data_IF_677593331175
#
_entry.id   IF_677593331175
#
_cell.length_a   1.000
_cell.length_b   1.000
_cell.length_c   1.000
_cell.angle_alpha   90.00
_cell.angle_beta   90.00
_cell.angle_gamma   90.00
#
_symmetry.space_group_name_H-M   'P 1'
#
loop_
_entity.id
_entity.type
_entity.pdbx_description
1 polymer ?
#
# COMPACT_ATOMS: atom_id res chain seq x y z
N UNK A 1 -279.27 -56.52 57.67
CA UNK A 1 -279.34 -57.92 56.84
C UNK A 1 -278.28 -57.60 56.02
N UNK A 2 -277.31 -57.94 56.76
CA UNK A 2 -277.06 -59.74 56.49
C UNK A 2 -276.58 -59.91 54.92
N UNK A 3 -275.21 -60.31 54.78
CA UNK A 3 -274.55 -61.34 54.28
C UNK A 3 -274.82 -61.45 52.67
N UNK A 4 -273.87 -62.47 51.64
CA UNK A 4 -273.57 -62.50 51.00
C UNK A 4 -272.91 -61.26 50.07
N UNK A 5 -271.81 -61.29 49.36
CA UNK A 5 -270.75 -61.97 49.44
C UNK A 5 -269.81 -61.13 48.50
N UNK A 6 -268.74 -61.06 49.37
CA UNK A 6 -267.38 -61.67 49.87
C UNK A 6 -266.68 -62.13 49.05
N UNK A 7 -266.87 -61.78 47.38
CA UNK A 7 -265.92 -62.75 46.56
C UNK A 7 -264.55 -61.96 45.77
N UNK A 8 -265.77 -60.70 45.20
CA UNK A 8 -264.44 -59.83 43.86
C UNK A 8 -263.95 -59.00 44.59
N UNK A 9 -263.94 -58.76 45.87
CA UNK A 9 -262.93 -57.75 46.56
C UNK A 9 -261.65 -58.38 46.33
N UNK A 10 -261.75 -59.61 46.89
CA UNK A 10 -260.56 -61.02 46.67
C UNK A 10 -259.59 -61.24 45.53
N UNK A 11 -260.47 -60.97 44.41
CA UNK A 11 -259.77 -61.78 43.16
C UNK A 11 -259.09 -60.15 42.48
N UNK A 12 -259.36 -58.89 42.69
CA UNK A 12 -258.68 -58.03 42.02
C UNK A 12 -257.34 -57.39 42.91
N UNK A 13 -257.57 -57.62 44.52
CA UNK A 13 -256.11 -57.39 44.91
C UNK A 13 -255.00 -58.84 44.52
N UNK A 14 -255.17 -60.09 44.43
CA UNK A 14 -254.30 -60.76 43.71
C UNK A 14 -254.13 -60.74 42.32
N UNK A 15 -254.25 -60.00 41.69
CA UNK A 15 -254.07 -59.60 40.20
C UNK A 15 -253.27 -58.28 39.94
N UNK A 16 -252.73 -57.47 41.18
CA UNK A 16 -251.69 -56.36 40.55
C UNK A 16 -250.91 -56.43 41.98
N UNK A 17 -250.89 -57.35 43.02
CA UNK A 17 -249.40 -57.36 43.61
C UNK A 17 -248.74 -58.23 42.72
N UNK A 18 -249.18 -58.80 41.42
CA UNK A 18 -248.40 -59.37 40.31
C UNK A 18 -247.51 -58.39 39.64
N UNK A 19 -248.19 -57.48 39.09
CA UNK A 19 -247.78 -56.74 38.82
C UNK A 19 -246.71 -55.84 39.73
N UNK A 20 -247.05 -55.44 40.57
CA UNK A 20 -245.88 -54.98 42.04
C UNK A 20 -244.50 -55.75 41.86
N UNK A 21 -244.59 -56.98 41.75
CA UNK A 21 -243.59 -58.08 42.19
C UNK A 21 -242.70 -58.37 40.33
N UNK A 22 -243.67 -58.03 39.67
CA UNK A 22 -242.77 -57.94 37.69
C UNK A 22 -241.99 -56.51 38.01
N UNK A 23 -242.61 -55.50 38.70
CA UNK A 23 -242.06 -54.23 38.09
C UNK A 23 -240.89 -53.94 38.97
N UNK A 24 -240.61 -54.84 40.31
CA UNK A 24 -239.11 -54.97 41.25
C UNK A 24 -238.37 -55.71 40.45
N UNK A 25 -239.21 -56.48 39.62
CA UNK A 25 -237.95 -57.65 39.26
C UNK A 25 -237.04 -57.27 37.77
N UNK A 26 -238.37 -56.08 37.08
CA UNK A 26 -237.71 -55.33 35.98
C UNK A 26 -236.46 -54.01 36.76
N UNK A 27 -236.91 -53.39 37.91
CA UNK A 27 -236.24 -52.08 38.26
C UNK A 27 -234.75 -52.97 38.88
N UNK A 28 -234.68 -54.27 39.20
CA UNK A 28 -233.20 -54.71 39.40
C UNK A 28 -232.30 -54.97 38.42
N UNK A 29 -232.52 -55.47 37.24
CA UNK A 29 -232.30 -55.41 36.09
C UNK A 29 -231.27 -53.78 35.38
N UNK A 30 -231.81 -52.50 35.88
CA UNK A 30 -231.76 -51.34 35.13
C UNK A 30 -230.50 -51.19 36.16
N UNK A 31 -230.71 -51.61 37.47
CA UNK A 31 -229.26 -51.42 38.37
C UNK A 31 -228.26 -52.00 38.13
N UNK A 32 -228.63 -53.49 37.53
CA UNK A 32 -227.24 -53.73 37.18
C UNK A 32 -226.41 -53.60 35.81
N UNK A 33 -227.46 -52.62 35.31
CA UNK A 33 -226.73 -52.36 34.09
C UNK A 33 -226.20 -50.74 33.90
N UNK A 34 -226.36 -49.90 35.32
CA UNK A 34 -225.87 -49.09 35.52
C UNK A 34 -224.11 -49.27 36.08
N UNK A 35 -223.85 -50.38 37.03
CA UNK A 35 -222.88 -50.66 37.70
C UNK A 35 -221.83 -51.23 36.69
N UNK A 36 -221.85 -51.31 35.44
CA UNK A 36 -221.18 -52.20 34.42
C UNK A 36 -220.15 -51.66 33.51
N UNK A 37 -220.79 -50.31 33.39
CA UNK A 37 -219.62 -49.29 32.63
C UNK A 37 -218.70 -48.20 33.23
N UNK A 38 -218.80 -48.52 34.79
CA UNK A 38 -218.03 -47.23 35.07
C UNK A 38 -216.49 -47.60 35.47
N UNK A 39 -216.12 -48.91 35.68
CA UNK A 39 -214.67 -49.28 36.07
C UNK A 39 -213.66 -49.31 35.02
N UNK A 40 -213.97 -49.37 33.54
CA UNK A 40 -212.90 -49.56 32.10
C UNK A 40 -211.86 -48.71 32.23
N UNK A 41 -212.16 -47.76 32.08
CA UNK A 41 -211.24 -46.41 31.78
C UNK A 41 -209.97 -45.97 32.52
N UNK A 42 -210.09 -46.24 33.58
CA UNK A 42 -209.18 -45.77 34.74
C UNK A 42 -208.02 -46.14 34.73
N UNK A 43 -207.47 -48.08 34.33
CA UNK A 43 -206.38 -48.19 34.02
C UNK A 43 -205.38 -47.77 32.92
N UNK A 44 -206.42 -47.96 31.44
CA UNK A 44 -205.64 -47.91 30.62
C UNK A 44 -204.62 -46.13 30.30
N UNK A 45 -204.97 -45.35 31.36
CA UNK A 45 -204.62 -43.76 31.22
C UNK A 45 -203.08 -43.93 31.96
N UNK A 46 -202.91 -44.92 32.71
CA UNK A 46 -201.84 -45.18 33.92
C UNK A 46 -200.58 -45.46 33.14
N UNK A 47 -200.55 -46.87 32.55
CA UNK A 47 -199.60 -46.78 31.76
C UNK A 47 -198.74 -46.32 30.69
N UNK A 48 -199.78 -45.56 29.71
CA UNK A 48 -199.18 -44.66 28.62
C UNK A 48 -198.35 -43.56 29.17
N UNK A 49 -198.70 -43.03 30.56
CA UNK A 49 -197.78 -42.08 31.43
C UNK A 49 -196.27 -43.17 31.76
N UNK A 50 -196.07 -43.64 32.19
CA UNK A 50 -194.81 -44.43 32.74
C UNK A 50 -193.88 -44.76 31.40
N UNK A 51 -194.72 -45.21 30.16
CA UNK A 51 -193.62 -45.33 28.84
C UNK A 51 -193.29 -43.89 28.61
N UNK A 52 -194.00 -42.86 28.66
CA UNK A 52 -193.58 -41.42 28.24
C UNK A 52 -192.33 -41.17 29.02
N UNK A 53 -192.63 -41.34 29.95
CA UNK A 53 -191.04 -41.03 30.77
C UNK A 53 -189.93 -41.12 31.00
N UNK A 54 -190.03 -42.81 30.66
CA UNK A 54 -188.24 -43.83 30.01
C UNK A 54 -188.32 -43.46 29.07
N UNK A 55 -188.93 -42.86 28.18
CA UNK A 55 -188.60 -42.52 26.52
C UNK A 55 -188.08 -41.08 26.80
N UNK A 56 -187.98 -40.35 27.74
CA UNK A 56 -187.30 -38.80 27.93
C UNK A 56 -186.33 -38.97 28.05
N UNK A 57 -186.05 -40.35 29.66
CA UNK A 57 -184.66 -40.29 30.21
C UNK A 57 -183.63 -40.84 29.19
N UNK A 58 -184.59 -41.73 28.45
CA UNK A 58 -183.20 -42.00 27.30
C UNK A 58 -182.84 -40.76 26.42
N UNK A 59 -183.79 -40.30 26.03
CA UNK A 59 -183.43 -38.84 25.37
C UNK A 59 -182.23 -38.17 25.52
N UNK A 60 -182.67 -38.00 26.68
CA UNK A 60 -181.97 -37.01 27.88
C UNK A 60 -180.01 -38.23 28.23
N UNK A 61 -179.75 -38.83 28.07
CA UNK A 61 -178.53 -39.68 28.88
C UNK A 61 -177.52 -39.88 27.07
N UNK A 62 -178.93 -39.86 25.76
CA UNK A 62 -178.30 -40.00 24.65
C UNK A 62 -177.71 -38.36 24.12
N UNK A 63 -178.56 -37.23 24.61
CA UNK A 63 -177.81 -36.19 24.69
C UNK A 63 -176.61 -35.65 25.24
N UNK A 64 -176.64 -35.81 26.51
CA UNK A 64 -175.31 -35.79 27.50
C UNK A 64 -174.44 -36.43 26.91
N UNK A 65 -173.95 -38.03 26.50
CA UNK A 65 -173.44 -38.97 25.50
C UNK A 65 -172.62 -38.16 24.29
N UNK A 66 -173.31 -37.36 23.55
CA UNK A 66 -173.33 -36.66 22.66
C UNK A 66 -172.53 -35.27 23.04
N UNK A 67 -172.34 -34.66 23.56
CA UNK A 67 -172.42 -33.29 24.31
C UNK A 67 -170.73 -33.65 24.71
N UNK A 68 -170.52 -35.26 25.14
CA UNK A 68 -169.23 -35.29 25.91
C UNK A 68 -168.50 -35.62 24.42
N UNK A 69 -168.70 -36.37 23.54
CA UNK A 69 -168.60 -36.60 22.60
C UNK A 69 -167.63 -35.58 21.69
N UNK A 70 -168.75 -34.30 21.60
CA UNK A 70 -168.25 -33.32 20.90
C UNK A 70 -167.09 -32.38 22.26
N UNK A 71 -166.80 -32.43 23.51
CA UNK A 71 -166.10 -31.63 23.67
C UNK A 71 -164.62 -32.46 23.78
N UNK A 72 -164.47 -33.89 23.55
CA UNK A 72 -163.40 -34.57 23.69
C UNK A 72 -163.18 -34.51 21.86
N UNK A 73 -163.61 -34.15 21.03
CA UNK A 73 -163.15 -33.89 19.80
C UNK A 73 -162.96 -32.82 19.48
N UNK A 74 -163.07 -31.54 20.43
CA UNK A 74 -163.06 -30.22 20.80
C UNK A 74 -161.72 -30.46 21.46
N UNK A 75 -161.15 -30.84 22.04
CA UNK A 75 -159.80 -30.84 22.81
C UNK A 75 -159.24 -31.65 22.16
N UNK A 76 -159.08 -32.89 20.96
CA UNK A 76 -158.55 -33.64 20.18
C UNK A 76 -157.79 -32.11 19.29
N UNK A 77 -159.04 -31.74 18.99
CA UNK A 77 -158.70 -30.77 17.64
C UNK A 77 -157.69 -29.17 18.00
N UNK A 78 -158.14 -28.80 19.32
CA UNK A 78 -157.08 -28.32 19.89
C UNK A 78 -155.61 -28.50 19.95
N UNK A 79 -155.39 -30.34 20.33
CA UNK A 79 -153.88 -30.46 20.63
C UNK A 79 -153.15 -30.82 19.10
N UNK A 80 -154.32 -30.87 18.27
CA UNK A 80 -153.75 -31.11 16.72
C UNK A 80 -153.12 -29.75 16.43
N UNK A 81 -153.89 -28.66 16.43
CA UNK A 81 -153.20 -27.45 16.34
C UNK A 81 -152.47 -26.93 16.96
N UNK A 82 -152.18 -27.49 18.25
CA UNK A 82 -150.68 -27.03 18.79
C UNK A 82 -149.32 -28.01 18.39
N UNK A 83 -149.98 -28.80 18.11
CA UNK A 83 -149.15 -30.03 17.29
C UNK A 83 -148.38 -29.29 15.78
N UNK A 84 -149.20 -28.95 15.40
CA UNK A 84 -149.01 -28.48 13.58
C UNK A 84 -148.41 -27.39 14.49
N UNK A 85 -148.73 -26.53 14.79
CA UNK A 85 -147.43 -25.13 15.47
C UNK A 85 -146.36 -25.16 16.09
N UNK A 86 -146.33 -26.48 16.68
CA UNK A 86 -144.91 -27.00 16.98
C UNK A 86 -144.08 -27.21 15.73
N UNK A 87 -144.37 -28.09 14.75
CA UNK A 87 -143.96 -28.65 13.49
C UNK A 87 -143.46 -27.51 13.37
N UNK A 88 -143.89 -26.61 12.78
CA UNK A 88 -144.24 -25.36 11.81
C UNK A 88 -142.93 -24.16 12.87
N UNK A 89 -142.87 -24.59 14.11
CA UNK A 89 -141.78 -23.75 14.66
C UNK A 89 -140.35 -24.29 14.24
N UNK A 90 -140.51 -25.48 14.61
CA UNK A 90 -139.59 -26.57 14.75
C UNK A 90 -138.63 -26.53 13.09
N UNK A 91 -139.73 -26.52 11.72
CA UNK A 91 -139.24 -26.04 10.93
C UNK A 91 -138.64 -24.87 10.39
N UNK A 92 -139.01 -23.78 11.29
CA UNK A 92 -138.51 -22.67 10.78
C UNK A 92 -136.58 -22.37 12.14
N UNK A 93 -136.85 -23.15 12.81
CA UNK A 93 -135.56 -23.08 13.59
C UNK A 93 -134.79 -23.86 13.01
N UNK A 94 -134.87 -25.23 12.28
CA UNK A 94 -134.11 -26.40 11.36
C UNK A 94 -133.32 -25.54 10.24
N UNK A 95 -134.40 -24.57 9.43
CA UNK A 95 -134.03 -23.95 7.93
C UNK A 95 -132.97 -22.86 8.69
N UNK A 96 -133.22 -21.70 10.29
CA UNK A 96 -132.42 -21.43 10.10
C UNK A 96 -130.79 -21.70 10.92
N UNK A 97 -130.89 -22.96 11.62
CA UNK A 97 -129.43 -23.38 11.77
C UNK A 97 -128.94 -24.01 10.37
N UNK A 98 -129.49 -24.25 9.63
CA UNK A 98 -129.00 -24.77 7.74
C UNK A 98 -128.53 -23.27 7.40
N UNK A 99 -128.79 -22.34 7.34
CA UNK A 99 -128.32 -21.24 7.06
C UNK A 99 -127.04 -20.40 7.96
N UNK A 100 -127.05 -21.00 8.64
CA UNK A 100 -125.93 -20.87 9.90
C UNK A 100 -124.70 -21.24 9.43
N UNK A 101 -125.42 -23.03 9.21
CA UNK A 101 -123.89 -24.16 8.74
C UNK A 101 -123.20 -23.91 7.72
N UNK A 102 -124.05 -23.27 6.67
CA UNK A 102 -123.68 -22.49 5.35
C UNK A 102 -123.00 -21.77 5.09
N UNK A 103 -123.16 -20.56 6.02
CA UNK A 103 -122.59 -19.26 6.39
C UNK A 103 -121.32 -19.87 7.16
N UNK A 104 -120.84 -20.43 7.94
CA UNK A 104 -119.74 -20.66 8.87
C UNK A 104 -118.85 -21.44 7.55
N UNK A 105 -119.37 -22.55 6.55
CA UNK A 105 -118.31 -23.53 5.61
C UNK A 105 -118.40 -22.43 4.60
N UNK A 106 -118.89 -21.27 4.09
CA UNK A 106 -118.42 -20.39 3.17
C UNK A 106 -117.15 -19.87 3.98
N UNK A 107 -117.02 -19.51 5.22
CA UNK A 107 -116.01 -19.16 6.36
C UNK A 107 -115.24 -19.77 6.33
N UNK A 108 -114.90 -21.12 6.57
CA UNK A 108 -113.94 -21.93 6.49
C UNK A 108 -112.84 -21.76 5.08
N UNK A 109 -113.95 -22.14 4.09
CA UNK A 109 -113.78 -22.56 2.51
C UNK A 109 -112.71 -21.13 2.56
N UNK A 110 -113.28 -19.57 2.60
CA UNK A 110 -112.29 -18.49 2.64
C UNK A 110 -111.25 -18.28 3.90
N UNK A 111 -111.14 -19.33 4.72
CA UNK A 111 -109.73 -19.42 5.69
C UNK A 111 -108.94 -19.89 4.73
N UNK A 112 -109.38 -21.23 4.65
CA UNK A 112 -108.42 -22.22 4.06
C UNK A 112 -107.74 -21.80 2.84
N UNK A 113 -108.65 -20.42 2.19
CA UNK A 113 -108.04 -19.89 0.34
C UNK A 113 -106.77 -19.16 1.30
N UNK A 114 -107.20 -18.58 2.40
CA UNK A 114 -106.41 -16.94 2.87
C UNK A 114 -105.19 -18.04 3.42
N UNK A 115 -105.29 -18.89 4.32
CA UNK A 115 -104.18 -20.18 4.42
C UNK A 115 -102.90 -20.35 3.44
N UNK A 116 -103.26 -21.00 2.63
CA UNK A 116 -102.98 -20.93 1.26
C UNK A 116 -101.80 -19.80 0.75
N UNK A 117 -102.51 -18.86 0.37
CA UNK A 117 -102.16 -17.37 -0.48
C UNK A 117 -100.92 -17.20 0.88
N UNK A 118 -101.31 -17.01 1.94
CA UNK A 118 -100.42 -16.64 2.99
C UNK A 118 -98.65 -17.54 3.25
N UNK A 119 -99.27 -18.90 3.00
CA UNK A 119 -98.11 -19.82 2.67
C UNK A 119 -97.29 -19.34 1.94
N UNK A 120 -98.05 -19.18 0.86
CA UNK A 120 -97.47 -18.43 -1.04
C UNK A 120 -96.55 -17.51 -0.56
N UNK A 121 -97.10 -16.59 -0.04
CA UNK A 121 -96.41 -15.03 0.21
C UNK A 121 -95.06 -15.45 1.01
N UNK A 122 -95.69 -16.13 1.86
CA UNK A 122 -94.53 -16.07 3.32
C UNK A 122 -92.92 -16.97 2.01
N UNK A 123 -93.31 -17.76 1.20
CA UNK A 123 -92.20 -18.09 0.77
C UNK A 123 -91.50 -17.42 0.33
N UNK A 124 -92.05 -16.69 -0.63
CA UNK A 124 -91.33 -15.42 -1.51
C UNK A 124 -90.97 -14.52 -0.54
N UNK A 125 -91.33 -14.13 0.81
CA UNK A 125 -90.25 -13.34 1.25
C UNK A 125 -89.44 -14.35 2.01
N UNK A 126 -89.34 -15.28 2.06
CA UNK A 126 -88.05 -16.06 2.85
C UNK A 126 -87.13 -15.94 1.53
N UNK A 127 -87.54 -16.11 0.09
CA UNK A 127 -86.72 -16.51 -0.91
C UNK A 127 -85.65 -14.92 -1.23
N UNK A 128 -86.64 -13.99 -1.30
CA UNK A 128 -86.53 -12.47 -1.48
C UNK A 128 -85.43 -12.41 -0.19
N UNK A 129 -85.33 -12.65 1.21
CA UNK A 129 -84.81 -12.17 2.30
C UNK A 129 -83.34 -13.11 1.88
N UNK A 130 -83.32 -13.99 1.76
CA UNK A 130 -82.00 -15.14 1.02
C UNK A 130 -81.33 -14.67 -0.39
N UNK A 131 -81.91 -14.01 -1.36
CA UNK A 131 -81.42 -13.24 -1.83
C UNK A 131 -80.69 -11.79 -1.51
N UNK A 132 -81.39 -11.16 -0.69
CA UNK A 132 -80.63 -9.70 -0.14
C UNK A 132 -79.52 -10.05 0.68
N UNK A 133 -79.79 -10.92 1.84
CA UNK A 133 -78.17 -11.33 2.62
C UNK A 133 -77.02 -11.72 1.70
N UNK A 134 -77.38 -12.20 0.17
CA UNK A 134 -76.31 -12.80 -0.47
C UNK A 134 -75.68 -11.81 -1.03
N UNK A 135 -76.65 -10.53 -1.79
CA UNK A 135 -76.20 -9.40 -2.27
C UNK A 135 -75.45 -8.78 -1.35
N UNK A 136 -75.61 -8.60 0.31
CA UNK A 136 -75.04 -8.06 1.18
C UNK A 136 -73.56 -8.52 1.20
N UNK A 137 -73.37 -9.73 1.11
CA UNK A 137 -72.17 -10.32 1.59
C UNK A 137 -71.62 -10.06 0.58
N UNK A 138 -71.74 -9.89 -0.76
CA UNK A 138 -71.18 -9.78 -2.03
C UNK A 138 -70.76 -8.23 -1.78
N UNK A 139 -71.62 -7.33 -1.54
CA UNK A 139 -71.29 -5.92 -1.39
C UNK A 139 -70.07 -5.27 -0.17
N UNK A 140 -69.97 -6.60 1.07
CA UNK A 140 -69.00 -6.38 1.97
C UNK A 140 -67.66 -6.60 1.91
N UNK A 141 -67.44 -7.81 0.77
CA UNK A 141 -66.18 -8.41 0.04
C UNK A 141 -65.64 -7.22 -0.69
N UNK A 142 -66.63 -6.46 -1.73
CA UNK A 142 -66.04 -5.43 -2.67
C UNK A 142 -65.60 -4.19 -1.89
N UNK A 143 -66.34 -3.67 -0.69
CA UNK A 143 -66.23 -2.96 0.25
C UNK A 143 -64.57 -2.69 0.40
N UNK A 144 -64.53 -4.36 1.06
CA UNK A 144 -63.36 -4.63 1.82
C UNK A 144 -61.98 -4.62 0.52
N UNK A 145 -62.38 -4.90 -0.30
CA UNK A 145 -61.16 -4.48 -1.70
C UNK A 145 -60.41 -3.73 -1.80
N UNK A 146 -61.74 -2.95 -1.69
CA UNK A 146 -62.09 -1.38 -2.33
C UNK A 146 -60.99 -0.77 -0.89
N UNK A 147 -61.20 -0.71 0.20
CA UNK A 147 -60.11 -0.24 1.07
C UNK A 147 -58.63 -0.80 0.88
N UNK A 148 -58.83 -1.77 0.75
CA UNK A 148 -57.43 -2.65 0.02
C UNK A 148 -56.44 -1.61 -0.69
N UNK A 149 -57.57 -1.69 -2.17
CA UNK A 149 -56.88 -0.57 -3.19
C UNK A 149 -56.56 0.60 -3.23
N UNK A 150 -57.26 1.60 -2.24
CA UNK A 150 -57.52 2.74 -1.54
C UNK A 150 -55.82 2.88 -0.77
N UNK A 151 -55.59 2.10 0.01
CA UNK A 151 -54.28 1.77 0.74
C UNK A 151 -53.02 1.44 -0.03
N UNK A 152 -53.40 0.51 -0.71
CA UNK A 152 -51.85 0.31 -2.13
C UNK A 152 -51.96 1.59 -3.06
N UNK A 153 -53.23 2.26 -2.98
CA UNK A 153 -52.83 3.90 -4.28
C UNK A 153 -51.91 4.49 -3.46
N UNK A 154 -52.60 4.91 -2.20
CA UNK A 154 -51.69 6.09 -1.52
C UNK A 154 -50.44 5.54 -0.80
N UNK A 155 -50.13 4.11 -0.74
CA UNK A 155 -48.84 3.55 -0.71
C UNK A 155 -47.95 4.14 -2.29
N UNK A 156 -48.33 3.69 -3.10
CA UNK A 156 -47.65 3.78 -4.62
C UNK A 156 -47.31 5.37 -5.01
N UNK A 157 -48.48 6.38 -4.54
CA UNK A 157 -48.01 7.75 -4.54
C UNK A 157 -47.28 7.99 -3.42
N UNK A 158 -47.10 8.15 -2.61
CA UNK A 158 -46.12 8.44 -1.44
C UNK A 158 -44.45 7.45 -2.47
N UNK A 159 -44.11 6.58 -2.55
CA UNK A 159 -43.31 6.22 -3.41
C UNK A 159 -43.33 6.69 -4.36
N UNK A 160 -44.00 7.32 -5.50
CA UNK A 160 -43.76 8.05 -6.77
C UNK A 160 -43.04 9.46 -6.34
N UNK A 161 -44.01 9.97 -4.88
CA UNK A 161 -43.57 11.25 -4.93
C UNK A 161 -41.76 11.33 -4.16
N UNK A 162 -41.39 10.33 -3.57
CA UNK A 162 -39.98 10.23 -3.06
C UNK A 162 -39.08 10.02 -4.34
N UNK A 163 -39.71 9.46 -4.94
CA UNK A 163 -38.61 9.11 -6.56
C UNK A 163 -38.36 10.32 -6.93
N UNK A 164 -39.85 10.85 -7.31
CA UNK A 164 -39.78 12.90 -8.13
C UNK A 164 -38.68 13.59 -7.08
N UNK A 165 -38.91 13.41 -5.93
CA UNK A 165 -37.67 14.53 -5.25
C UNK A 165 -36.58 13.95 -5.20
N UNK A 166 -36.20 12.35 -4.80
CA UNK A 166 -34.50 11.89 -5.39
C UNK A 166 -34.55 12.47 -7.08
N UNK A 167 -35.20 12.02 -7.74
CA UNK A 167 -34.75 12.89 -9.22
C UNK A 167 -34.23 14.12 -9.13
N UNK A 168 -35.06 15.21 -8.62
CA UNK A 168 -34.74 16.42 -8.81
C UNK A 168 -33.55 16.92 -8.09
N UNK A 169 -33.47 16.45 -6.62
CA UNK A 169 -32.18 16.31 -6.43
C UNK A 169 -31.17 15.66 -6.81
N UNK A 170 -30.95 14.68 -7.56
CA UNK A 170 -29.90 14.32 -8.42
C UNK A 170 -29.82 15.05 -9.77
N UNK A 171 -30.72 15.48 -10.55
CA UNK A 171 -30.76 16.69 -11.03
C UNK A 171 -30.02 17.56 -10.70
N UNK A 172 -30.06 18.39 -9.79
CA UNK A 172 -29.65 19.51 -9.15
C UNK A 172 -28.09 19.12 -8.45
N UNK A 173 -27.83 18.17 -8.60
CA UNK A 173 -26.33 17.52 -7.73
C UNK A 173 -26.04 17.35 -9.44
N UNK A 174 -26.14 17.28 -10.67
CA UNK A 174 -25.54 16.65 -11.98
C UNK A 174 -24.82 18.50 -12.43
N UNK A 175 -26.50 18.79 -12.72
CA UNK A 175 -25.62 20.73 -12.90
C UNK A 175 -25.01 21.18 -11.95
N UNK A 176 -25.05 21.25 -10.71
CA UNK A 176 -23.24 21.65 -9.67
C UNK A 176 -22.46 20.93 -10.42
N UNK A 177 -22.28 19.41 -10.52
CA UNK A 177 -21.04 19.11 -10.95
C UNK A 177 -21.05 19.47 -12.57
N UNK A 178 -21.81 19.35 -13.52
CA UNK A 178 -21.23 20.01 -15.11
C UNK A 178 -20.81 21.58 -14.76
N UNK A 179 -21.21 22.51 -13.84
CA UNK A 179 -20.99 23.57 -13.87
C UNK A 179 -19.62 23.63 -13.13
N UNK A 180 -19.24 22.91 -12.27
CA UNK A 180 -18.07 23.26 -11.65
C UNK A 180 -17.12 22.49 -12.56
N UNK A 181 -17.10 21.06 -13.41
CA UNK A 181 -16.16 20.67 -14.32
C UNK A 181 -15.83 21.64 -15.20
N UNK A 182 -17.17 21.74 -15.97
CA UNK A 182 -17.37 22.73 -17.38
C UNK A 182 -17.03 23.87 -17.29
N UNK A 183 -17.23 24.70 -16.34
CA UNK A 183 -17.07 26.41 -15.97
C UNK A 183 -19.13 26.22 -16.21
N UNK A 184 -19.46 27.54 -16.56
CA UNK A 184 -21.05 27.85 -16.79
C UNK A 184 -20.40 29.17 -17.58
N UNK A 185 -21.31 29.66 -19.21
CA UNK A 185 -21.65 31.30 -19.21
C UNK A 185 -22.79 31.61 -18.41
N UNK A 186 -21.74 33.09 -17.75
CA UNK A 186 -22.68 34.13 -17.07
C UNK A 186 -23.12 35.44 -18.27
N UNK A 187 -23.93 36.09 -18.07
CA UNK A 187 -24.01 37.14 -18.55
C UNK A 187 -23.43 38.52 -17.93
N UNK A 188 -22.49 38.99 -17.95
CA UNK A 188 -22.25 40.24 -17.03
C UNK A 188 -23.15 41.55 -17.25
N UNK A 189 -23.89 41.75 -16.54
CA UNK A 189 -24.97 43.10 -15.86
C UNK A 189 -24.66 44.28 -16.52
N UNK A 190 -23.36 44.59 -16.32
CA UNK A 190 -22.44 45.67 -17.07
C UNK A 190 -22.39 45.93 -18.32
N UNK A 191 -21.60 44.78 -19.14
CA UNK A 191 -21.12 44.79 -20.55
C UNK A 191 -22.12 43.91 -21.31
N UNK A 192 -23.05 43.69 -20.97
CA UNK A 192 -23.75 42.45 -21.80
C UNK A 192 -23.06 41.41 -22.69
N UNK A 193 -21.51 40.68 -22.40
CA UNK A 193 -20.68 40.48 -22.79
C UNK A 193 -21.35 38.94 -22.18
N UNK A 194 -20.79 37.69 -23.04
CA UNK A 194 -20.90 36.15 -22.05
C UNK A 194 -19.70 36.43 -21.63
N UNK A 195 -19.59 36.09 -20.24
CA UNK A 195 -18.31 35.64 -19.37
C UNK A 195 -18.73 34.31 -19.32
N UNK A 196 -17.37 33.82 -20.06
CA UNK A 196 -17.27 31.98 -19.04
C UNK A 196 -16.49 31.78 -17.82
N UNK A 197 -17.45 31.51 -16.61
CA UNK A 197 -16.50 31.06 -15.39
C UNK A 197 -15.80 29.59 -15.94
N UNK A 198 -14.45 30.24 -15.53
CA UNK A 198 -13.52 28.76 -16.16
C UNK A 198 -13.92 27.58 -15.15
N UNK A 199 -14.05 26.01 -15.52
CA UNK A 199 -14.49 24.97 -14.70
C UNK A 199 -13.28 24.55 -14.38
N UNK A 200 -13.10 23.28 -14.03
CA UNK A 200 -11.58 22.58 -13.72
C UNK A 200 -11.17 21.92 -14.73
N UNK A 201 -11.75 22.12 -15.67
CA UNK A 201 -11.00 21.41 -17.17
C UNK A 201 -10.24 22.79 -17.46
N UNK A 202 -10.80 24.11 -17.89
CA UNK A 202 -10.31 25.23 -18.00
C UNK A 202 -9.31 25.28 -17.25
N UNK A 203 -9.11 25.20 -16.68
CA UNK A 203 -7.51 25.42 -15.39
C UNK A 203 -6.78 24.47 -15.52
N UNK A 204 -6.72 23.43 -15.40
CA UNK A 204 -6.16 22.18 -16.20
C UNK A 204 -5.45 22.11 -17.70
N UNK A 205 -6.35 22.66 -18.64
CA UNK A 205 -5.90 22.81 -19.63
C UNK A 205 -4.84 23.86 -19.66
N UNK A 206 -5.11 25.42 -18.99
CA UNK A 206 -4.36 26.97 -18.62
C UNK A 206 -2.87 26.27 -17.92
N UNK A 207 -3.12 25.01 -17.22
CA UNK A 207 -1.82 24.65 -16.56
C UNK A 207 -0.76 23.78 -17.20
N UNK A 208 -1.75 23.19 -17.97
CA UNK A 208 -0.72 22.43 -19.02
C UNK A 208 -0.47 22.93 -19.56
N UNK A 209 -0.78 24.62 -20.51
CA UNK A 209 0.08 25.42 -21.48
C UNK A 209 0.84 26.04 -20.95
N UNK A 210 1.04 26.53 -19.55
CA UNK A 210 1.84 26.84 -18.98
C UNK A 210 3.31 26.37 -18.25
N UNK A 211 2.36 25.12 -17.82
CA UNK A 211 3.62 24.10 -17.65
C UNK A 211 4.88 23.97 -18.91
N UNK A 212 4.15 23.42 -19.99
CA UNK A 212 4.94 22.99 -21.25
C UNK A 212 5.40 24.35 -22.08
N UNK A 213 5.02 25.78 -21.70
CA UNK A 213 5.94 26.89 -21.98
C UNK A 213 7.04 26.77 -21.42
N UNK A 214 7.01 26.79 -19.97
CA UNK A 214 8.03 26.74 -18.83
C UNK A 214 8.86 25.63 -19.22
N UNK A 215 8.64 24.77 -19.67
CA UNK A 215 9.69 23.68 -19.83
C UNK A 215 10.62 23.86 -21.02
N UNK A 216 9.54 24.74 -22.41
CA UNK A 216 10.24 24.87 -23.37
C UNK A 216 11.73 26.04 -23.60
N UNK A 217 11.39 26.67 -22.31
CA UNK A 217 11.81 27.93 -21.84
C UNK A 217 12.99 27.66 -21.06
N UNK A 218 13.11 26.20 -20.41
CA UNK A 218 14.02 26.16 -19.62
C UNK A 218 14.69 25.30 -20.69
N UNK A 219 14.14 24.60 -21.59
CA UNK A 219 15.42 23.91 -22.55
C UNK A 219 16.22 24.64 -23.47
N UNK A 220 15.55 25.82 -24.12
CA UNK A 220 16.15 26.85 -24.68
C UNK A 220 17.83 28.02 -23.44
N UNK A 221 17.08 27.74 -22.09
CA UNK A 221 17.99 28.52 -21.17
C UNK A 221 19.01 27.39 -20.90
N UNK A 222 19.08 25.98 -21.20
CA UNK A 222 19.54 24.98 -20.34
C UNK A 222 20.76 25.16 -21.97
N UNK A 223 19.97 24.85 -23.20
CA UNK A 223 20.70 25.00 -24.44
C UNK A 223 21.63 26.05 -24.46
N UNK A 224 21.25 27.37 -23.94
CA UNK A 224 22.73 28.42 -24.11
C UNK A 224 23.43 28.67 -23.21
N UNK A 225 22.92 27.90 -21.93
CA UNK A 225 24.06 27.38 -20.73
C UNK A 225 24.88 26.62 -21.26
N UNK A 226 24.73 25.57 -21.92
CA UNK A 226 25.49 24.37 -22.82
C UNK A 226 26.75 25.57 -23.63
N UNK A 227 25.98 25.91 -24.54
CA UNK A 227 26.92 26.55 -25.52
C UNK A 227 27.87 27.94 -24.68
N UNK A 228 27.76 28.78 -24.06
CA UNK A 228 28.35 29.61 -23.32
C UNK A 228 29.04 28.83 -22.41
N UNK A 229 29.06 27.36 -21.68
CA UNK A 229 30.38 26.95 -21.21
C UNK A 229 30.88 26.21 -21.87
N UNK A 230 30.89 26.10 -23.15
CA UNK A 230 32.10 25.36 -24.52
C UNK A 230 32.51 26.18 -24.85
N UNK A 231 32.35 27.16 -25.01
CA UNK A 231 32.82 28.39 -25.26
C UNK A 231 34.04 29.05 -24.26
N UNK A 232 33.78 29.33 -23.22
CA UNK A 232 33.98 29.45 -22.19
C UNK A 232 35.33 28.35 -22.19
N UNK A 233 35.30 27.38 -22.04
CA UNK A 233 36.47 25.76 -21.64
C UNK A 233 37.11 26.15 -23.06
N UNK A 234 36.58 26.38 -24.26
CA UNK A 234 37.73 26.32 -25.55
C UNK A 234 38.65 27.50 -25.45
N UNK A 235 38.03 28.69 -24.99
CA UNK A 235 38.92 29.91 -24.62
C UNK A 235 40.28 29.38 -23.82
N UNK A 236 39.37 28.89 -22.34
CA UNK A 236 40.44 28.07 -21.49
C UNK A 236 41.70 27.69 -21.60
N UNK A 237 41.36 26.47 -22.52
CA UNK A 237 42.02 25.43 -22.90
C UNK A 237 43.21 26.56 -24.12
N UNK A 238 42.44 27.46 -24.84
CA UNK A 238 43.38 28.02 -25.40
C UNK A 238 45.32 29.03 -24.87
N UNK A 239 44.34 29.57 -23.63
CA UNK A 239 44.78 30.47 -23.10
C UNK A 239 46.04 29.45 -22.12
N UNK A 240 45.88 28.13 -21.93
CA UNK A 240 46.51 27.37 -21.25
C UNK A 240 47.86 26.93 -21.97
N UNK A 241 47.27 25.96 -23.64
CA UNK A 241 48.31 26.10 -24.33
C UNK A 241 49.55 26.92 -24.89
N UNK A 242 49.20 28.37 -24.89
CA UNK A 242 50.00 29.40 -25.14
C UNK A 242 51.14 29.55 -23.58
N UNK A 243 50.56 29.81 -22.53
CA UNK A 243 51.08 29.70 -21.13
C UNK A 243 52.18 28.82 -21.50
N UNK A 244 51.75 27.70 -21.28
CA UNK A 244 52.49 26.13 -21.67
C UNK A 244 53.70 26.22 -22.20
N UNK A 245 52.93 26.48 -23.49
CA UNK A 245 54.41 27.06 -24.98
C UNK A 245 55.62 28.01 -24.55
N UNK A 246 55.44 29.21 -24.13
CA UNK A 246 55.76 29.82 -23.55
C UNK A 246 56.48 29.61 -22.38
N UNK A 247 56.37 29.14 -21.25
CA UNK A 247 57.20 28.54 -20.63
C UNK A 247 57.89 27.20 -20.86
N UNK A 248 57.48 26.56 -21.77
CA UNK A 248 58.80 25.22 -22.25
C UNK A 248 59.74 25.98 -23.11
N UNK A 249 59.65 27.30 -23.95
CA UNK A 249 60.50 27.42 -24.83
C UNK A 249 61.70 28.29 -23.96
N UNK A 250 60.95 29.21 -22.76
CA UNK A 250 61.73 30.09 -21.71
C UNK A 250 62.78 28.79 -21.04
N UNK A 251 62.21 27.46 -20.40
CA UNK A 251 63.24 26.72 -19.93
C UNK A 251 64.36 26.16 -20.84
N UNK A 252 63.92 25.50 -22.10
CA UNK A 252 64.86 25.32 -23.39
C UNK A 252 66.11 26.06 -23.74
N UNK A 253 65.92 27.37 -23.27
CA UNK A 253 66.43 28.69 -23.51
C UNK A 253 67.14 28.88 -22.21
N UNK A 254 67.31 28.68 -21.43
CA UNK A 254 67.90 28.98 -19.95
C UNK A 254 68.53 27.96 -19.65
N UNK A 255 68.53 26.14 -20.12
CA UNK A 255 69.28 24.93 -19.50
C UNK A 255 70.61 24.75 -20.24
N UNK A 256 70.92 25.39 -21.36
CA UNK A 256 72.37 25.32 -21.86
C UNK A 256 73.26 26.50 -21.13
N UNK A 257 73.02 27.62 -20.65
CA UNK A 257 73.67 28.50 -20.27
C UNK A 257 73.77 28.53 -18.43
N UNK A 258 72.61 27.70 -17.83
CA UNK A 258 73.17 27.52 -16.56
C UNK A 258 73.59 26.63 -16.58
N UNK A 259 73.89 25.24 -17.29
CA UNK A 259 74.81 24.14 -16.68
C UNK A 259 76.07 24.73 -17.13
N UNK A 260 76.29 25.52 -18.09
CA UNK A 260 77.94 25.96 -18.55
C UNK A 260 78.18 26.88 -16.92
N UNK A 261 77.54 27.65 -16.79
CA UNK A 261 77.90 28.76 -15.57
C UNK A 261 78.15 27.87 -14.36
N UNK A 262 77.57 26.61 -14.25
CA UNK A 262 77.77 25.73 -13.00
C UNK A 262 78.76 25.14 -13.17
N UNK A 263 79.06 24.32 -14.06
CA UNK A 263 80.61 23.56 -14.71
C UNK A 263 81.81 24.26 -14.60
N UNK A 264 81.77 26.01 -14.72
CA UNK A 264 82.91 26.87 -14.92
C UNK A 264 83.15 27.70 -13.53
N UNK A 265 81.84 27.34 -12.83
CA UNK A 265 82.25 27.68 -11.48
C UNK A 265 82.75 26.56 -10.53
N UNK A 266 82.23 25.48 -10.67
CA UNK A 266 82.51 24.22 -10.07
C UNK A 266 84.09 24.00 -10.51
N UNK A 267 84.73 23.97 -11.90
CA UNK A 267 86.25 24.00 -12.33
C UNK A 267 86.48 24.93 -11.40
N UNK A 268 86.65 26.16 -11.73
CA UNK A 268 86.94 27.77 -10.94
C UNK A 268 87.49 27.74 -8.78
N UNK A 269 86.59 27.06 -8.27
CA UNK A 269 86.51 26.82 -6.96
C UNK A 269 87.57 25.45 -7.29
N UNK A 270 87.48 24.31 -7.45
CA UNK A 270 88.88 23.37 -8.08
C UNK A 270 89.76 24.08 -7.90
N UNK A 271 90.35 24.72 -8.87
CA UNK A 271 91.63 25.45 -9.29
C UNK A 271 91.72 26.08 -8.39
N UNK A 272 91.55 26.76 -7.35
CA UNK A 272 91.38 27.22 -6.21
C UNK A 272 92.00 26.39 -5.34
N UNK A 273 91.41 25.42 -4.58
CA UNK A 273 91.51 24.41 -4.00
C UNK A 273 93.02 24.45 -3.95
N UNK A 274 93.05 23.69 -5.40
CA UNK A 274 94.58 23.09 -5.96
C UNK A 274 95.41 23.78 -5.31
N UNK A 275 95.26 25.45 -5.79
CA UNK A 275 96.52 25.95 -5.90
C UNK A 275 96.42 26.66 -4.37
N UNK A 276 95.91 26.48 -2.96
CA UNK A 276 95.99 26.43 -1.52
C UNK A 276 96.80 25.04 -1.14
N UNK A 277 96.84 23.92 -1.82
CA UNK A 277 97.11 22.77 -1.28
C UNK A 277 98.55 22.77 -2.01
N UNK A 278 98.93 23.46 -3.41
CA UNK A 278 99.80 23.68 -3.73
C UNK A 278 101.05 24.84 -2.89
N UNK A 279 100.12 25.57 -2.16
CA UNK A 279 101.04 26.24 -1.49
C UNK A 279 101.61 25.84 -0.13
N UNK A 280 100.54 24.95 0.40
CA UNK A 280 100.73 23.83 1.40
C UNK A 280 102.33 23.22 1.06
N UNK A 281 102.11 22.38 0.12
CA UNK A 281 103.05 21.48 -0.25
C UNK A 281 104.63 22.26 -0.52
N UNK A 282 104.60 23.07 -0.99
CA UNK A 282 105.87 23.89 -1.57
C UNK A 282 106.48 24.68 -0.14
N UNK A 283 104.98 24.97 0.89
CA UNK A 283 105.98 25.20 2.51
C UNK A 283 106.77 23.78 2.92
N UNK A 284 105.56 22.89 3.06
CA UNK A 284 106.46 21.32 3.74
C UNK A 284 107.37 21.25 2.82
N UNK A 285 108.05 21.15 1.87
CA UNK A 285 108.90 21.32 0.94
C UNK A 285 110.29 21.84 1.30
N UNK A 286 109.93 23.28 1.52
CA UNK A 286 110.72 24.34 1.84
C UNK A 286 111.40 24.09 3.27
N UNK A 287 110.38 23.31 4.47
CA UNK A 287 111.05 22.52 5.82
C UNK A 287 111.58 21.82 5.77
N UNK A 288 111.04 20.95 4.78
CA UNK A 288 111.95 19.59 5.12
C UNK A 288 113.35 20.14 4.38
N UNK A 289 114.16 20.68 3.39
CA UNK A 289 114.65 21.25 2.74
C UNK A 289 115.54 21.90 4.06
N UNK A 290 115.18 22.71 4.63
CA UNK A 290 115.65 23.44 5.83
C UNK A 290 116.35 22.61 7.11
N UNK A 291 115.16 21.77 7.37
CA UNK A 291 115.76 20.50 8.42
C UNK A 291 117.10 19.65 7.85
N UNK A 292 116.86 19.09 6.66
CA UNK A 292 117.60 18.52 5.97
C UNK A 292 119.30 19.27 6.04
N UNK A 293 119.18 20.73 5.82
CA UNK A 293 120.06 21.30 5.93
C UNK A 293 120.91 21.38 7.34
N UNK A 294 120.00 21.98 8.04
CA UNK A 294 120.59 21.65 9.66
C UNK A 294 120.75 20.18 10.27
N UNK A 295 120.46 19.22 9.74
CA UNK A 295 120.66 18.09 10.26
C UNK A 295 122.20 17.42 9.54
N UNK A 296 122.73 18.17 8.13
CA UNK A 296 123.89 18.22 7.21
C UNK A 296 124.77 19.14 8.24
N UNK A 297 124.51 19.57 8.81
CA UNK A 297 125.44 20.83 9.89
C UNK A 297 125.47 20.25 11.34
N UNK A 298 125.11 19.53 11.85
CA UNK A 298 125.22 18.45 12.94
C UNK A 298 126.46 17.67 13.22
N UNK A 299 126.97 17.06 11.87
CA UNK A 299 127.90 16.13 12.35
C UNK A 299 129.43 17.80 12.35
N UNK A 300 129.40 18.26 11.67
CA UNK A 300 130.15 19.49 11.42
C UNK A 300 130.18 20.08 13.00
N UNK A 301 129.11 20.25 13.91
CA UNK A 301 128.67 21.15 14.58
C UNK A 301 129.17 20.00 15.84
N UNK A 302 129.19 18.85 16.00
CA UNK A 302 129.55 17.98 17.22
C UNK A 302 131.29 17.61 16.75
N UNK A 303 131.98 17.34 15.62
CA UNK A 303 133.09 17.33 15.34
C UNK A 303 134.10 18.89 16.28
N UNK A 304 133.41 19.98 15.48
CA UNK A 304 133.79 21.36 16.26
C UNK A 304 134.04 21.41 18.00
N UNK A 305 132.59 20.59 18.19
CA UNK A 305 132.77 21.31 19.67
C UNK A 305 133.53 19.82 19.79
N UNK A 306 133.88 19.12 19.58
CA UNK A 306 134.88 17.97 20.40
C UNK A 306 136.51 18.76 20.17
N UNK A 307 136.35 18.85 19.03
CA UNK A 307 138.24 19.76 18.96
C UNK A 307 138.13 20.95 19.97
N UNK A 308 137.44 22.04 20.25
CA UNK A 308 137.36 22.82 20.77
C UNK A 308 137.52 22.37 22.74
N UNK A 309 136.69 21.82 23.06
CA UNK A 309 136.56 21.50 24.45
C UNK A 309 137.23 20.02 25.01
N UNK A 310 137.67 19.12 24.09
CA UNK A 310 138.09 18.18 24.84
C UNK A 310 139.58 17.64 23.94
N UNK A 311 140.42 18.62 22.89
CA UNK A 311 141.73 18.70 22.40
C UNK A 311 142.02 17.48 21.45
N UNK A 312 140.88 16.96 20.56
CA UNK A 312 140.99 15.96 20.07
C UNK A 312 142.35 16.77 18.94
N UNK A 313 142.98 15.70 18.41
CA UNK A 313 143.86 15.18 17.54
C UNK A 313 143.02 15.24 16.19
N UNK A 314 143.83 16.32 14.83
CA UNK A 314 142.96 16.04 13.43
C UNK A 314 142.99 15.54 12.99
N UNK A 315 143.88 14.13 13.43
CA UNK A 315 143.81 12.95 12.20
C UNK A 315 142.77 12.08 13.27
N UNK A 316 142.79 12.11 14.24
CA UNK A 316 141.47 11.24 15.08
C UNK A 316 139.49 11.93 14.33
N UNK A 317 139.50 13.81 14.38
CA UNK A 317 138.25 14.56 14.08
C UNK A 317 138.05 13.69 12.72
N UNK A 318 139.07 13.47 11.70
CA UNK A 318 138.95 13.04 10.07
C UNK A 318 138.39 11.89 10.28
N UNK A 319 139.18 10.63 11.07
CA UNK A 319 138.50 9.48 11.53
C UNK A 319 137.22 8.68 12.22
N UNK A 320 136.95 9.60 12.80
CA UNK A 320 135.28 9.78 13.37
C UNK A 320 134.36 10.51 12.45
N UNK A 321 135.02 11.14 11.28
CA UNK A 321 133.53 11.68 10.60
C UNK A 321 132.84 10.47 9.88
N UNK A 322 133.19 9.68 9.11
CA UNK A 322 132.65 8.71 8.92
C UNK A 322 131.74 7.76 9.89
N UNK A 323 132.27 7.94 11.34
CA UNK A 323 131.30 7.40 12.30
C UNK A 323 130.08 8.26 12.59
N UNK A 324 130.84 9.43 12.95
CA UNK A 324 128.87 10.40 13.08
C UNK A 324 128.42 11.02 11.93
N UNK A 325 129.00 10.53 10.48
CA UNK A 325 128.28 10.94 9.77
C UNK A 325 127.01 9.48 9.46
N UNK A 326 127.69 8.04 9.85
CA UNK A 326 126.73 7.17 9.49
C UNK A 326 125.49 7.10 10.66
N UNK A 327 125.87 7.55 11.95
CA UNK A 327 125.32 7.46 12.98
C UNK A 327 123.73 8.68 12.40
N UNK A 328 124.19 9.97 12.11
CA UNK A 328 123.23 11.02 11.67
C UNK A 328 122.32 10.11 10.63
N UNK A 329 122.90 9.22 9.71
CA UNK A 329 122.04 8.75 8.07
C UNK A 329 119.84 8.39 8.84
N UNK A 330 120.47 7.93 9.99
CA UNK A 330 118.53 7.51 10.68
C UNK A 330 118.21 8.83 10.36
N UNK A 331 118.35 10.13 10.75
CA UNK A 331 117.93 11.24 11.02
C UNK A 331 117.65 11.97 9.59
N UNK A 332 118.52 11.58 8.59
CA UNK A 332 117.68 12.49 7.13
C UNK A 332 116.47 11.44 6.83
N UNK A 333 116.46 10.51 6.79
CA UNK A 333 115.47 9.49 6.33
C UNK A 333 113.95 9.95 6.26
N UNK A 334 113.55 10.58 7.37
CA UNK A 334 112.23 11.25 7.17
C UNK A 334 112.04 12.22 6.96
N UNK A 335 112.96 13.29 7.19
CA UNK A 335 112.90 14.92 6.50
C UNK A 335 113.03 14.41 4.60
N UNK A 336 113.94 13.81 4.73
CA UNK A 336 114.31 12.81 2.88
C UNK A 336 112.54 12.93 2.02
N UNK A 337 111.91 11.46 3.26
CA UNK A 337 110.96 10.66 2.76
C UNK A 337 109.72 12.36 2.37
N UNK A 338 109.74 12.93 3.48
CA UNK A 338 108.92 14.08 3.46
C UNK A 338 108.96 15.66 2.38
N UNK A 339 110.24 15.35 1.92
CA UNK A 339 110.85 16.14 0.65
C UNK A 339 110.51 15.79 -0.94
N UNK A 340 110.97 14.37 -0.56
CA UNK A 340 110.29 13.67 -1.94
C UNK A 340 108.63 13.55 -2.09
N UNK A 341 107.84 13.52 -0.79
CA UNK A 341 106.57 13.15 -1.11
C UNK A 341 105.87 14.57 -1.73
N UNK A 342 106.40 15.42 -1.02
CA UNK A 342 106.00 17.09 -1.25
C UNK A 342 106.04 17.36 -2.72
N UNK A 343 107.31 17.24 -2.75
CA UNK A 343 107.90 17.23 -4.06
C UNK A 343 106.70 16.70 -5.61
N UNK A 344 106.51 15.42 -5.44
CA UNK A 344 105.69 14.43 -6.24
C UNK A 344 104.13 15.14 -6.13
N UNK A 345 103.56 15.54 -4.71
CA UNK A 345 102.34 16.17 -4.86
C UNK A 345 102.59 17.21 -5.00
N UNK A 346 103.08 18.44 -5.62
CA UNK A 346 103.54 19.55 -5.88
C UNK A 346 103.53 19.00 -7.41
N UNK A 347 104.08 18.32 -7.86
CA UNK A 347 104.02 18.26 -9.51
C UNK A 347 102.47 17.98 -9.69
N UNK A 348 101.96 17.30 -9.30
CA UNK A 348 100.85 16.54 -8.97
C UNK A 348 99.72 17.79 -9.42
N UNK A 349 99.87 18.72 -8.35
CA UNK A 349 98.76 19.86 -7.91
C UNK A 349 98.78 21.29 -9.24
N UNK A 350 100.06 20.88 -9.58
CA UNK A 350 100.32 22.24 -10.62
C UNK A 350 99.40 21.41 -11.89
N UNK A 351 99.84 20.39 -12.19
CA UNK A 351 99.22 20.09 -13.86
C UNK A 351 97.70 19.93 -13.33
N UNK A 352 96.64 19.54 -12.09
CA UNK A 352 95.52 19.74 -11.56
C UNK A 352 95.05 20.83 -12.34
N UNK A 353 95.73 21.86 -11.95
CA UNK A 353 95.51 23.29 -11.84
C UNK A 353 95.31 23.66 -13.43
N UNK A 354 96.41 23.22 -14.08
CA UNK A 354 96.10 23.42 -15.58
C UNK A 354 94.78 23.12 -16.57
N UNK A 355 95.01 21.50 -15.74
CA UNK A 355 93.66 20.91 -16.43
C UNK A 355 92.35 21.20 -16.13
N UNK A 356 92.11 21.59 -15.16
CA UNK A 356 90.70 22.35 -14.26
C UNK A 356 90.95 23.81 -14.64
N UNK A 357 92.10 24.46 -14.69
CA UNK A 357 92.00 26.02 -15.48
C UNK A 357 91.28 25.97 -17.30
N UNK A 358 92.37 24.96 -18.06
CA UNK A 358 91.70 24.70 -19.50
C UNK A 358 89.78 24.40 -19.38
N UNK A 359 89.71 23.39 -18.52
CA UNK A 359 87.79 22.80 -18.21
C UNK A 359 87.40 23.73 -17.85
N UNK A 360 87.97 25.24 -16.89
CA UNK A 360 87.35 26.44 -16.51
C UNK A 360 87.18 27.36 -17.90
N UNK A 361 87.99 27.27 -18.91
CA UNK A 361 88.14 28.17 -19.65
C UNK A 361 87.27 27.80 -20.89
N UNK A 362 87.62 26.37 -21.34
CA UNK A 362 86.68 25.93 -22.24
C UNK A 362 85.03 26.17 -22.11
N UNK A 363 84.50 25.42 -20.90
CA UNK A 363 82.93 25.92 -20.24
C UNK A 363 82.58 27.24 -20.27
N UNK A 364 83.32 28.55 -19.99
CA UNK A 364 83.14 30.07 -20.51
C UNK A 364 83.51 30.60 -21.84
N UNK A 365 84.31 29.35 -22.48
CA UNK A 365 84.37 29.65 -23.84
C UNK A 365 82.90 29.09 -24.71
N UNK A 366 82.53 28.16 -24.59
CA UNK A 366 81.15 27.60 -24.95
C UNK A 366 80.44 28.54 -24.67
N UNK A 367 79.95 29.05 -23.18
CA UNK A 367 79.17 29.84 -22.85
C UNK A 367 78.88 31.39 -23.38
N UNK A 368 80.37 31.66 -24.04
CA UNK A 368 80.42 33.27 -24.68
C UNK A 368 80.00 32.63 -26.26
N UNK A 369 80.80 31.54 -27.10
CA UNK A 369 80.46 31.04 -28.22
C UNK A 369 79.17 30.93 -28.61
N UNK A 370 78.51 29.59 -27.38
CA UNK A 370 76.56 29.42 -27.73
C UNK A 370 76.01 31.09 -27.43
N UNK A 371 76.03 31.75 -26.62
CA UNK A 371 75.59 33.48 -26.94
C UNK A 371 75.60 34.14 -28.34
N UNK A 372 77.15 34.24 -28.80
CA UNK A 372 77.15 34.68 -30.21
C UNK A 372 76.30 33.55 -31.28
N UNK A 373 76.20 32.20 -31.09
CA UNK A 373 75.04 31.37 -32.20
C UNK A 373 74.27 31.26 -32.05
N UNK A 374 73.80 32.13 -30.82
CA UNK A 374 72.19 32.42 -30.38
C UNK A 374 71.81 33.45 -31.31
N UNK A 375 72.65 34.48 -31.34
CA UNK A 375 73.02 35.81 -32.14
C UNK A 375 72.76 35.34 -33.84
N UNK A 376 72.96 34.67 -34.26
CA UNK A 376 73.34 34.34 -35.73
C UNK A 376 72.04 33.76 -36.14
N UNK A 377 71.23 34.36 -37.05
CA UNK A 377 70.60 34.13 -37.62
C UNK A 377 70.55 33.26 -38.66
N UNK A 378 70.18 32.01 -38.39
CA UNK A 378 70.14 30.95 -39.28
C UNK A 378 69.80 29.21 -38.46
N UNK A 379 68.50 29.33 -38.47
CA UNK A 379 68.09 27.88 -37.44
C UNK A 379 69.00 26.73 -37.66
N UNK A 380 68.98 25.71 -39.13
CA UNK A 380 70.06 25.31 -38.94
C UNK A 380 71.58 25.14 -39.28
N UNK A 381 72.31 26.41 -39.35
CA UNK A 381 73.57 26.17 -39.04
C UNK A 381 73.97 26.64 -37.12
N UNK A 382 73.00 27.43 -36.87
CA UNK A 382 73.04 27.52 -35.35
C UNK A 382 73.01 26.05 -34.54
N UNK A 383 71.93 25.22 -34.83
CA UNK A 383 71.78 24.13 -33.81
C UNK A 383 73.15 23.12 -34.71
N UNK A 384 73.84 22.98 -35.54
CA UNK A 384 74.62 22.24 -36.44
C UNK A 384 75.72 22.57 -35.31
N UNK A 385 76.36 23.94 -34.71
CA UNK A 385 77.66 24.43 -34.65
C UNK A 385 77.10 24.27 -32.90
N UNK A 386 75.94 24.86 -32.09
CA UNK A 386 75.67 24.88 -30.95
C UNK A 386 75.86 23.25 -30.74
N UNK A 387 75.41 22.41 -31.41
CA UNK A 387 75.63 20.27 -31.23
C UNK A 387 77.01 19.91 -31.23
N UNK A 388 77.72 20.39 -32.11
CA UNK A 388 79.44 20.20 -32.08
C UNK A 388 80.08 20.99 -31.23
N UNK A 389 79.57 22.26 -30.71
CA UNK A 389 80.88 23.06 -29.26
C UNK A 389 79.82 21.79 -28.37
N UNK A 390 78.81 21.49 -28.30
CA UNK A 390 78.39 20.95 -26.85
C UNK A 390 79.08 19.63 -26.93
N UNK A 391 79.33 18.47 -28.12
CA UNK A 391 79.97 17.53 -28.23
C UNK A 391 81.79 17.82 -27.28
N UNK A 392 81.97 18.87 -28.27
CA UNK A 392 83.62 19.14 -28.13
C UNK A 392 83.99 19.58 -26.55
N UNK A 393 82.86 20.05 -25.56
CA UNK A 393 82.60 20.30 -24.61
C UNK A 393 82.64 19.13 -23.72
N UNK A 394 81.82 17.90 -23.98
CA UNK A 394 81.52 17.22 -23.48
C UNK A 394 83.43 15.78 -23.39
N UNK A 395 83.55 15.80 -24.78
CA UNK A 395 84.55 14.78 -25.10
C UNK A 395 85.56 15.56 -24.52
N UNK A 396 85.88 16.74 -24.39
CA UNK A 396 87.24 17.33 -23.68
C UNK A 396 86.78 17.67 -21.82
N UNK A 397 85.48 17.57 -21.77
CA UNK A 397 84.96 17.17 -20.09
C UNK A 397 84.93 15.77 -19.11
N UNK A 398 85.03 14.94 -20.59
CA UNK A 398 84.92 13.39 -20.09
C UNK A 398 86.08 12.72 -19.66
N UNK A 399 86.92 13.15 -20.04
CA UNK A 399 88.33 12.52 -19.40
C UNK A 399 88.72 12.71 -17.99
N UNK A 400 88.97 11.84 -17.32
CA UNK A 400 89.06 11.87 -16.05
C UNK A 400 90.46 12.57 -15.63
N UNK A 401 90.60 13.64 -14.89
CA UNK A 401 91.98 13.84 -14.64
C UNK A 401 92.57 12.91 -13.58
N UNK A 402 92.41 11.71 -13.58
CA UNK A 402 92.75 10.64 -12.47
C UNK A 402 93.69 9.69 -13.56
N UNK A 403 93.52 9.67 -14.83
CA UNK A 403 93.61 9.28 -15.86
C UNK A 403 95.94 9.72 -16.38
N UNK A 404 95.61 10.77 -15.44
CA UNK A 404 97.42 11.55 -16.24
C UNK A 404 98.37 11.55 -15.61
N UNK A 405 97.36 11.03 -14.23
CA UNK A 405 98.56 10.36 -13.26
C UNK A 405 98.89 9.14 -13.24
N UNK A 406 100.15 9.21 -14.34
CA UNK A 406 100.38 7.97 -15.23
C UNK A 406 101.09 6.98 -14.18
N UNK A 407 101.13 7.23 -12.85
CA UNK A 407 101.93 6.19 -12.02
C UNK A 407 100.95 5.67 -10.78
N UNK A 408 98.96 5.92 -11.09
CA UNK A 408 98.35 5.20 -9.80
C UNK A 408 98.82 3.85 -9.53
N UNK A 409 99.36 3.37 -10.10
CA UNK A 409 99.94 1.83 -10.23
C UNK A 409 101.02 1.76 -9.46
N UNK A 410 101.79 2.52 -9.76
CA UNK A 410 103.35 2.63 -8.93
C UNK A 410 103.24 2.60 -7.64
N UNK A 411 103.37 1.98 -6.46
CA UNK A 411 103.50 2.10 -5.19
C UNK A 411 104.00 2.89 -4.57
N UNK A 412 102.95 3.85 -3.39
CA UNK A 412 103.42 4.95 -2.56
C UNK A 412 104.95 4.75 -1.78
N UNK A 413 105.66 3.85 -2.18
CA UNK A 413 106.42 3.38 -1.35
C UNK A 413 108.17 4.04 -1.42
N UNK A 414 108.56 4.56 -0.95
CA UNK A 414 109.82 5.45 -1.42
C UNK A 414 110.85 4.44 -1.33
N UNK A 415 110.45 3.19 -0.80
CA UNK A 415 111.88 2.14 -0.63
C UNK A 415 112.00 1.28 -2.39
N UNK A 416 110.28 1.15 -2.51
CA UNK A 416 110.46 0.78 -3.64
C UNK A 416 110.58 1.51 -4.80
N UNK A 417 110.41 2.51 -4.94
CA UNK A 417 110.86 3.97 -6.26
C UNK A 417 112.30 4.21 -6.32
N UNK A 418 113.14 4.17 -5.32
CA UNK A 418 114.40 4.34 -4.59
C UNK A 418 114.93 2.89 -5.46
N UNK A 419 114.77 1.64 -5.41
CA UNK A 419 114.87 0.79 -5.44
C UNK A 419 114.70 0.40 -7.10
N UNK A 420 113.69 0.40 -7.74
CA UNK A 420 113.55 0.88 -9.02
C UNK A 420 114.57 2.14 -9.74
N UNK A 421 115.28 3.25 -9.18
CA UNK A 421 115.70 3.81 -9.77
C UNK A 421 117.35 3.62 -9.66
N UNK A 422 117.41 2.76 -8.31
CA UNK A 422 118.89 2.58 -7.85
C UNK A 422 119.13 1.08 -8.89
N UNK A 423 118.48 0.32 -9.76
CA UNK A 423 118.44 -0.43 -10.80
C UNK A 423 119.14 0.48 -12.04
N UNK A 424 118.41 1.28 -12.03
CA UNK A 424 118.54 2.27 -13.41
C UNK A 424 120.22 3.04 -13.12
N UNK A 425 120.28 3.32 -11.84
CA UNK A 425 121.36 3.94 -11.53
C UNK A 425 122.69 2.91 -11.91
N UNK A 426 122.45 1.90 -11.41
CA UNK A 426 123.39 0.83 -11.61
C UNK A 426 123.71 0.43 -12.99
N UNK A 427 122.58 0.97 -14.06
CA UNK A 427 122.96 0.46 -15.38
C UNK A 427 123.37 1.85 -16.07
N UNK A 428 123.64 2.87 -15.66
CA UNK A 428 124.30 4.28 -15.66
C UNK A 428 125.07 3.89 -14.90
N UNK A 429 126.17 3.48 -14.18
CA UNK A 429 127.36 3.51 -13.57
C UNK A 429 128.04 2.34 -14.23
N UNK A 430 127.21 1.28 -14.51
CA UNK A 430 128.09 0.35 -15.59
C UNK A 430 128.44 1.01 -16.71
N UNK A 431 128.39 2.20 -17.55
CA UNK A 431 128.24 2.86 -18.68
C UNK A 431 129.22 3.87 -17.51
N UNK A 432 129.95 4.13 -16.54
CA UNK A 432 130.73 5.31 -16.12
C UNK A 432 132.01 4.30 -15.86
N UNK A 433 132.25 3.18 -15.68
CA UNK A 433 133.18 1.99 -15.15
C UNK A 433 134.36 2.56 -16.50
N UNK A 434 133.96 3.44 -17.72
CA UNK A 434 134.81 3.48 -19.03
C UNK A 434 135.85 4.68 -18.91
N UNK A 435 135.06 5.59 -17.73
CA UNK A 435 135.88 7.11 -17.03
C UNK A 435 137.20 6.90 -16.33
N UNK A 436 138.53 7.27 -17.47
CA UNK A 436 139.87 6.77 -16.86
C UNK A 436 139.89 7.55 -15.39
N UNK A 437 139.29 8.13 -14.79
CA UNK A 437 139.91 9.04 -13.20
C UNK A 437 138.75 7.83 -12.48
N UNK A 438 138.06 7.47 -12.66
CA UNK A 438 136.55 6.42 -11.93
C UNK A 438 137.08 5.02 -11.42
N UNK A 439 137.65 4.81 -12.68
CA UNK A 439 138.03 3.07 -13.01
C UNK A 439 139.39 2.78 -11.42
N UNK A 440 140.23 3.68 -11.24
CA UNK A 440 140.73 3.08 -10.31
C UNK A 440 140.34 3.37 -8.63
N UNK A 441 138.90 4.19 -8.83
CA UNK A 441 138.32 4.22 -7.26
C UNK A 441 137.46 2.86 -7.05
N UNK A 442 136.81 2.19 -8.18
CA UNK A 442 136.16 1.07 -8.19
C UNK A 442 136.66 0.24 -7.90
N UNK A 443 138.00 0.08 -8.83
CA UNK A 443 138.68 -1.74 -8.73
C UNK A 443 139.48 -1.73 -7.56
N UNK A 444 139.48 -0.55 -6.00
CA UNK A 444 140.03 -0.37 -5.02
C UNK A 444 139.58 -1.23 -4.34
N UNK A 445 137.86 -0.58 -4.58
CA UNK A 445 136.62 -1.21 -4.09
C UNK A 445 136.10 -2.54 -5.10
N UNK A 446 136.18 -2.98 -5.24
CA UNK A 446 135.49 -4.39 -5.89
C UNK A 446 136.66 -5.49 -5.05
N UNK A 447 137.70 -5.02 -5.33
CA UNK A 447 138.94 -5.82 -4.81
C UNK A 447 138.74 -6.05 -3.46
N UNK A 448 138.16 -5.38 -2.46
CA UNK A 448 137.80 -5.40 -1.02
C UNK A 448 136.62 -5.93 -0.83
N UNK A 449 135.61 -5.95 -1.58
CA UNK A 449 134.59 -6.47 -1.08
C UNK A 449 134.79 -7.81 -2.06
N UNK A 450 135.14 -8.66 -3.16
CA UNK A 450 135.49 -9.63 -3.33
C UNK A 450 136.53 -10.80 -2.45
N UNK A 451 137.49 -10.01 -1.16
CA UNK A 451 138.14 -10.47 -0.28
C UNK A 451 137.50 -10.87 0.91
N UNK A 452 136.21 -9.77 1.41
CA UNK A 452 135.25 -10.17 2.31
C UNK A 452 134.39 -11.23 1.94
N UNK A 453 133.96 -11.87 0.24
CA UNK A 453 133.01 -12.50 0.35
C UNK A 453 133.66 -13.76 -0.01
N UNK A 454 135.05 -13.98 -0.28
CA UNK A 454 136.11 -15.38 -0.23
C UNK A 454 136.35 -15.42 1.10
N UNK A 455 136.88 -14.31 2.42
CA UNK A 455 136.46 -14.78 3.46
C UNK A 455 135.33 -15.31 4.52
N UNK A 456 134.13 -15.17 3.88
CA UNK A 456 132.95 -14.98 4.33
C UNK A 456 132.76 -16.44 3.74
N UNK A 457 132.81 -17.28 2.41
CA UNK A 457 132.57 -18.54 1.80
C UNK A 457 133.57 -19.26 2.31
N UNK A 458 135.00 -19.12 2.45
CA UNK A 458 135.96 -19.81 3.30
C UNK A 458 135.54 -20.06 4.78
N UNK A 459 135.18 -19.07 6.12
CA UNK A 459 134.15 -19.55 7.05
C UNK A 459 133.25 -20.55 6.79
N UNK A 460 132.38 -20.24 5.96
CA UNK A 460 131.11 -20.96 5.99
C UNK A 460 131.41 -22.66 5.31
N UNK A 461 132.26 -22.70 4.34
CA UNK A 461 132.56 -24.03 3.71
C UNK A 461 133.57 -24.57 5.33
N UNK A 462 134.80 -24.16 6.00
CA UNK A 462 135.03 -24.49 7.16
C UNK A 462 133.86 -25.12 8.33
N UNK A 463 133.03 -24.71 7.98
CA UNK A 463 131.86 -24.64 9.12
C UNK A 463 130.66 -25.77 8.99
N UNK A 464 131.03 -25.75 7.37
CA UNK A 464 130.01 -27.46 6.63
C UNK A 464 131.27 -28.67 7.05
N UNK A 465 132.41 -27.87 6.70
CA UNK A 465 132.82 -29.25 6.97
C UNK A 465 133.10 -29.86 8.25
N UNK A 466 133.08 -29.02 9.08
CA UNK A 466 133.27 -29.68 10.29
C UNK A 466 132.11 -30.25 11.19
N UNK A 467 130.91 -29.78 10.70
CA UNK A 467 129.71 -30.33 10.34
C UNK A 467 129.03 -31.76 9.70
N UNK A 468 130.11 -32.09 8.73
CA UNK A 468 129.83 -33.29 7.97
C UNK A 468 131.40 -34.09 8.44
N UNK A 469 132.25 -33.63 8.90
CA UNK A 469 133.12 -34.97 9.54
C UNK A 469 132.64 -35.06 10.92
N UNK A 470 131.61 -34.49 11.55
CA UNK A 470 131.11 -34.90 12.76
C UNK A 470 130.01 -35.86 12.53
N UNK A 471 129.15 -36.12 11.22
CA UNK A 471 128.26 -36.69 10.75
C UNK A 471 128.83 -38.85 10.54
N UNK A 472 130.11 -38.63 9.49
CA UNK A 472 130.33 -39.78 8.75
C UNK A 472 131.58 -40.14 9.65
N UNK A 473 131.93 -39.73 10.89
CA UNK A 473 132.70 -40.38 11.96
C UNK A 473 132.20 -41.56 13.08
N UNK A 474 130.70 -41.48 12.68
CA UNK A 474 130.33 -42.30 13.95
C UNK A 474 129.24 -43.36 13.30
N UNK A 475 129.38 -43.45 11.86
CA UNK A 475 128.96 -44.68 11.04
C UNK A 475 129.93 -45.77 10.24
N UNK A 476 130.89 -45.22 11.39
CA UNK A 476 132.24 -47.18 11.24
C UNK A 476 132.36 -47.25 12.72
#
# INVERSE_FOLDING_TARGET
>A
MKKDQDKNILQRVEAIERSVKELKLDLDKTTEIAESKIVIDEVSAKQTLDNATDLLKDAEERSQKAADVLKKINEILEEVKESINMYKNNKTLINNSIKKAESLNQKCESLNANEEQLKASQSEVHDLQEQANASLLAAQKVAVEIEGFKTDSGNTSAKINDLLNKSANFKERIENLHDKIMGYEYKDEETGENKHESGLKDELENSYKTLSASIANQEKEARQFVKSTEDKLEKLKEIYDEEFRGKKERIDELLPGALTAGLSAAYAEKTKAEGEQLNSYKKSFKYAIFCLVGISMMPLFFNLNLYYFHDYDFVKIINSLPETLTFSLPLYLPFFWMAWNANKEMKLSKRLIEEYTHKEVLSRTYQGLSEQVKDLEGDGMSLQLKARLLYNLISTSSENPGKLISDYNKSDNLLLEILDRSIALSDSVKKFEHMPFLGKIFAYLGEKEQKKVKEAEEKVENGVDTQTFLEDNKLN
#
